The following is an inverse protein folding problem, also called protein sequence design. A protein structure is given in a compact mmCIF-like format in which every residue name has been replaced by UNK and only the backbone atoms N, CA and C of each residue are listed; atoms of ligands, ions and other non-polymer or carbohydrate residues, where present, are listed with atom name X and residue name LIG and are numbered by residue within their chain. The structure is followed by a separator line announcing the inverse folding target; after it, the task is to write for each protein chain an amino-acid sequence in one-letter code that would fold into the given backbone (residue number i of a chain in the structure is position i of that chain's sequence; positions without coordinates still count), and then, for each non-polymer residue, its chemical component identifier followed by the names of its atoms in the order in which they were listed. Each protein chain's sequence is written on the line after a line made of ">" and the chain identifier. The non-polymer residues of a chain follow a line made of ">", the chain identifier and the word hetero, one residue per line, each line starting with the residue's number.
data_IF_387614556540
#
_entry.id   IF_387614556540
#
_cell.length_a   1.000
_cell.length_b   1.000
_cell.length_c   1.000
_cell.angle_alpha   90.00
_cell.angle_beta   90.00
_cell.angle_gamma   90.00
#
_symmetry.space_group_name_H-M   'P 1'
#
loop_
_entity.id
_entity.type
_entity.pdbx_description
1 polymer ?
#
# COMPACT_ATOMS: atom_id res chain seq x y z
N UNK A 1 1.47 -17.59 19.56
CA UNK A 1 0.80 -18.35 18.52
C UNK A 1 2.07 -18.53 17.14
N UNK A 2 2.11 -19.40 16.64
CA UNK A 2 3.02 -19.58 15.26
C UNK A 2 2.74 -18.64 14.12
N UNK A 3 1.73 -18.40 14.00
CA UNK A 3 1.05 -17.21 13.05
C UNK A 3 2.13 -15.31 13.24
N UNK A 4 2.72 -14.62 12.39
CA UNK A 4 3.03 -13.78 12.87
C UNK A 4 2.06 -12.91 12.49
N UNK A 5 2.17 -11.40 13.20
CA UNK A 5 0.92 -10.02 13.41
C UNK A 5 1.42 -9.42 11.57
N UNK A 6 2.51 -9.40 11.09
CA UNK A 6 2.43 -9.44 9.75
C UNK A 6 3.17 -10.43 9.11
N UNK A 7 1.99 -10.79 8.17
CA UNK A 7 2.25 -12.36 7.09
C UNK A 7 2.91 -11.59 6.08
N UNK A 8 3.80 -12.54 5.71
CA UNK A 8 4.58 -12.13 4.61
C UNK A 8 3.90 -11.90 3.25
N UNK A 9 4.03 -11.57 2.07
CA UNK A 9 3.11 -11.94 0.71
C UNK A 9 4.47 -11.79 -0.62
N UNK A 10 4.08 -12.60 -1.00
CA UNK A 10 4.78 -11.24 -2.83
C UNK A 10 3.28 -10.58 -3.11
N UNK A 11 4.31 -9.96 -4.38
CA UNK A 11 3.36 -9.02 -4.59
C UNK A 11 2.63 -9.10 -5.90
N UNK A 12 2.58 -10.06 -6.51
CA UNK A 12 1.79 -10.97 -7.30
C UNK A 12 1.02 -11.88 -7.02
N UNK A 13 1.00 -12.22 -6.01
CA UNK A 13 -0.08 -12.52 -5.34
C UNK A 13 -1.07 -11.62 -4.83
N UNK A 14 -0.56 -10.31 -4.42
CA UNK A 14 -1.76 -9.17 -4.01
C UNK A 14 -2.54 -8.53 -5.59
N UNK A 15 -1.41 -8.20 -5.93
CA UNK A 15 -1.64 -7.48 -7.45
C UNK A 15 -1.32 -8.27 -8.49
N UNK A 16 -2.02 -8.95 -8.86
CA UNK A 16 -1.67 -10.00 -10.16
C UNK A 16 -1.67 -9.53 -11.47
N UNK A 17 -2.75 -8.13 -11.29
CA UNK A 17 -2.60 -7.36 -12.77
C UNK A 17 -1.86 -6.28 -12.70
N UNK A 18 -0.76 -6.26 -11.67
CA UNK A 18 0.17 -5.13 -11.16
C UNK A 18 -0.50 -4.29 -10.49
N UNK A 19 -0.05 -2.70 -10.06
CA UNK A 19 -0.55 -2.13 -9.34
C UNK A 19 0.12 -0.24 -10.01
N UNK A 20 -1.00 0.53 -9.97
CA UNK A 20 -0.46 2.04 -10.05
C UNK A 20 -0.72 3.33 -8.71
N UNK A 21 -0.04 3.73 -8.90
CA UNK A 21 -0.08 4.62 -7.40
C UNK A 21 -0.98 6.31 -7.78
N UNK A 22 -1.81 6.39 -6.97
CA UNK A 22 -2.93 7.46 -7.34
C UNK A 22 -2.13 8.57 -6.30
N UNK A 23 -1.51 8.25 -5.18
CA UNK A 23 -1.13 9.83 -4.62
C UNK A 23 -0.69 9.08 -3.44
N UNK A 24 0.36 9.53 -2.63
CA UNK A 24 0.82 9.72 -0.86
C UNK A 24 0.33 10.37 -0.28
N UNK A 25 0.11 10.15 1.11
CA UNK A 25 -0.09 10.89 1.99
C UNK A 25 0.12 10.53 3.67
N UNK A 26 0.05 11.53 4.63
CA UNK A 26 0.52 10.89 5.82
C UNK A 26 -0.43 10.36 6.02
N UNK A 27 0.18 9.23 7.10
CA UNK A 27 -0.40 8.55 7.88
C UNK A 27 -0.79 9.19 9.30
N UNK A 28 -2.31 9.96 9.36
CA UNK A 28 -2.50 9.74 10.85
C UNK A 28 -2.73 8.86 11.66
N UNK A 29 -2.64 9.38 13.21
CA UNK A 29 -3.03 8.11 13.89
C UNK A 29 -4.02 8.73 15.00
N UNK A 30 -4.88 8.38 14.85
CA UNK A 30 -6.75 8.58 15.12
C UNK A 30 -6.47 9.49 16.64
N UNK A 31 -5.73 8.62 17.59
CA UNK A 31 -5.91 9.41 18.99
C UNK A 31 -4.78 10.55 19.28
N UNK A 32 -3.85 10.41 17.98
CA UNK A 32 -3.28 11.60 17.95
C UNK A 32 -3.81 12.73 17.81
N UNK A 33 -4.42 12.69 16.37
CA UNK A 33 -5.64 13.70 16.00
C UNK A 33 -6.92 14.14 16.59
N UNK A 34 -7.81 13.38 17.69
CA UNK A 34 -8.31 13.86 18.59
C UNK A 34 -7.73 14.10 19.98
N UNK A 35 -6.50 13.63 20.01
CA UNK A 35 -5.97 15.04 20.97
C UNK A 35 -5.66 15.99 20.48
N UNK A 36 -5.34 16.22 19.02
CA UNK A 36 -5.31 17.95 18.80
C UNK A 36 -3.68 17.68 18.87
N UNK A 37 -2.83 16.96 18.69
CA UNK A 37 -1.96 16.82 18.91
C UNK A 37 -0.68 17.56 17.51
N UNK A 38 0.55 18.23 17.92
CA UNK A 38 0.94 18.90 16.89
C UNK A 38 1.30 18.21 15.49
N UNK A 39 1.93 16.89 15.85
CA UNK A 39 2.28 16.25 14.84
C UNK A 39 1.31 14.75 15.07
N UNK A 40 0.18 14.61 14.57
CA UNK A 40 -0.81 13.61 14.87
C UNK A 40 0.09 12.68 13.79
N UNK A 41 0.83 12.57 12.85
CA UNK A 41 1.11 11.51 11.70
C UNK A 41 2.04 10.36 12.69
N UNK A 42 1.05 8.94 12.35
CA UNK A 42 1.94 7.13 12.86
C UNK A 42 2.99 7.56 13.28
N UNK A 43 3.54 6.46 13.48
CA UNK A 43 4.82 6.45 13.38
C UNK A 43 5.33 4.85 13.60
N UNK A 44 5.87 4.12 12.69
CA UNK A 44 6.08 2.86 12.98
C UNK A 44 6.95 2.23 14.22
N UNK A 45 6.09 1.48 14.80
CA UNK A 45 6.72 1.01 15.85
C UNK A 45 8.01 0.57 16.32
N UNK A 46 8.79 -0.09 15.18
CA UNK A 46 9.88 -0.94 15.02
C UNK A 46 10.83 0.04 14.55
N UNK A 47 10.75 0.77 13.67
CA UNK A 47 11.85 1.87 13.39
C UNK A 47 11.59 3.42 13.86
N UNK A 48 10.40 3.57 13.70
CA UNK A 48 10.49 5.38 14.67
C UNK A 48 9.90 6.33 13.85
N UNK A 49 9.82 5.44 12.54
CA UNK A 49 9.40 6.46 11.08
C UNK A 49 8.22 6.78 10.82
N UNK A 50 7.96 8.11 10.10
CA UNK A 50 6.98 8.37 9.10
C UNK A 50 6.52 7.42 8.63
N UNK A 51 4.80 7.10 8.83
CA UNK A 51 4.00 6.48 7.91
C UNK A 51 3.50 6.79 7.04
N UNK A 52 3.49 6.73 5.88
CA UNK A 52 2.84 6.86 4.35
C UNK A 52 1.54 6.43 4.07
N UNK A 53 0.59 6.68 3.65
CA UNK A 53 -0.23 5.95 2.77
C UNK A 53 -0.10 5.74 1.32
N UNK A 54 0.11 5.43 1.01
CA UNK A 54 0.23 5.07 -1.00
C UNK A 54 -1.26 4.87 -1.11
N UNK A 55 -2.09 5.22 -1.82
CA UNK A 55 -2.65 4.90 -2.94
C UNK A 55 -3.20 4.17 -3.70
N UNK A 56 -3.52 2.99 -4.30
CA UNK A 56 -3.09 2.08 -5.07
C UNK A 56 -4.27 1.79 -6.06
N UNK A 57 -4.05 2.29 -7.00
CA UNK A 57 -5.07 1.35 -8.25
C UNK A 57 -4.79 0.05 -8.54
N UNK A 58 -5.60 -0.58 -8.05
CA UNK A 58 -5.13 -2.66 -8.64
C UNK A 58 -6.39 -2.93 -9.73
N UNK A 59 -5.80 -3.06 -11.37
CA UNK A 59 -6.43 -2.99 -12.11
C UNK A 59 -7.17 -4.27 -12.63
N UNK A 60 -6.97 -5.27 -11.62
CA UNK A 60 -7.84 -6.32 -11.63
C UNK A 60 -8.97 -6.51 -11.92
N UNK A 61 -10.18 -6.99 -12.84
CA UNK A 61 -11.63 -6.67 -13.11
C UNK A 61 -12.14 -7.23 -11.61
N UNK A 62 -11.67 -8.76 -11.00
CA UNK A 62 -12.18 -9.28 -10.30
C UNK A 62 -11.85 -9.14 -8.97
N UNK A 63 -11.45 -7.47 -8.61
CA UNK A 63 -10.69 -6.68 -7.58
C UNK A 63 -12.08 -6.39 -7.00
N UNK A 64 -12.37 -6.95 -5.41
CA UNK A 64 -13.58 -6.04 -4.26
C UNK A 64 -13.11 -5.07 -4.58
N UNK A 65 -12.39 -4.31 -4.45
CA UNK A 65 -12.06 -3.07 -4.50
C UNK A 65 -11.19 -2.36 -5.47
N UNK A 66 -10.78 -1.61 -5.97
CA UNK A 66 -9.99 -1.10 -6.94
C UNK A 66 -9.36 -0.07 -6.60
N UNK A 67 -9.27 0.35 -5.54
CA UNK A 67 -8.90 1.18 -4.42
C UNK A 67 -7.89 0.66 -2.95
N UNK A 68 -6.71 0.66 -3.01
CA UNK A 68 -6.23 -0.22 -1.64
C UNK A 68 -5.46 1.21 -1.54
N UNK A 69 -4.86 1.02 0.09
CA UNK A 69 -3.67 1.70 0.82
C UNK A 69 -2.84 0.88 1.48
N UNK A 70 -1.57 0.99 0.87
CA UNK A 70 -0.65 0.44 1.22
C UNK A 70 0.29 1.23 2.32
N UNK A 71 0.47 0.88 3.29
CA UNK A 71 1.42 1.51 4.31
C UNK A 71 2.87 1.36 4.33
N UNK A 72 3.65 2.66 4.41
CA UNK A 72 5.12 2.49 3.93
C UNK A 72 5.77 3.61 4.88
N UNK A 73 6.53 2.99 6.15
CA UNK A 73 7.83 3.62 7.02
C UNK A 73 8.59 3.96 5.92
N UNK A 74 8.46 5.37 6.15
CA UNK A 74 10.44 6.24 5.39
C UNK A 74 9.96 7.71 6.34
N UNK A 75 11.24 7.79 6.19
CA UNK A 75 11.84 8.91 7.02
C UNK A 75 10.77 10.22 6.77
N UNK A 76 10.82 10.39 5.12
CA UNK A 76 10.19 11.78 4.19
C UNK A 76 9.14 11.14 3.49
N UNK A 77 8.49 11.60 2.99
CA UNK A 77 7.72 11.18 1.58
C UNK A 77 7.82 10.63 0.64
N UNK A 78 7.74 8.99 0.05
CA UNK A 78 8.06 8.76 -1.46
C UNK A 78 7.42 8.94 -2.21
N UNK A 79 8.54 9.14 -2.98
CA UNK A 79 8.93 9.84 -4.39
C UNK A 79 7.78 9.26 -4.81
N UNK A 80 6.42 9.83 -6.17
CA UNK A 80 5.83 8.55 -7.10
C UNK A 80 6.91 8.33 -8.19
N UNK A 81 6.85 6.73 -8.62
CA UNK A 81 6.72 6.60 -9.81
C UNK A 81 6.09 7.65 -11.06
N UNK A 82 6.96 7.81 -11.90
CA UNK A 82 6.56 8.51 -13.26
C UNK A 82 5.52 8.29 -13.80
N UNK A 83 5.29 8.48 -14.46
CA UNK A 83 3.67 8.40 -15.18
C UNK A 83 4.15 7.60 -16.67
N UNK A 84 3.19 6.66 -17.01
CA UNK A 84 3.34 5.98 -18.42
C UNK A 84 2.99 7.16 -19.25
N UNK A 85 3.86 7.06 -20.84
CA UNK A 85 3.76 7.81 -21.53
C UNK A 85 2.02 7.83 -22.50
N UNK A 86 1.58 8.96 -22.30
CA UNK A 86 -0.01 9.38 -23.00
C UNK A 86 -1.33 8.64 -21.65
N UNK A 87 -0.41 7.92 -20.96
CA UNK A 87 -1.31 7.79 -19.34
C UNK A 87 -1.58 8.17 -18.60
N UNK A 88 -2.50 8.82 -17.35
CA UNK A 88 -1.99 9.15 -16.20
C UNK A 88 -1.06 7.99 -15.31
N UNK A 89 -1.04 7.29 -15.40
CA UNK A 89 -0.82 5.46 -14.83
C UNK A 89 0.68 5.76 -14.05
N UNK A 90 0.90 5.43 -12.70
CA UNK A 90 1.92 5.59 -12.66
C UNK A 90 2.51 3.86 -11.95
N UNK A 91 2.96 3.03 -12.90
CA UNK A 91 3.23 2.07 -12.16
C UNK A 91 3.94 1.48 -11.08
N UNK A 92 3.92 0.57 -10.28
CA UNK A 92 4.76 0.29 -9.04
C UNK A 92 4.95 -1.44 -8.94
N UNK A 93 6.03 -1.00 -7.83
CA UNK A 93 6.19 -2.53 -6.98
C UNK A 93 6.19 -2.09 -5.55
N UNK A 94 5.85 -2.73 -4.84
CA UNK A 94 5.96 -2.85 -3.73
C UNK A 94 7.30 -3.93 -2.88
N UNK A 95 8.37 -4.06 -2.52
CA UNK A 95 8.98 -4.93 -1.62
C UNK A 95 8.71 -5.13 -0.29
N UNK A 96 8.78 -6.46 0.03
CA UNK A 96 8.72 -6.47 1.80
C UNK A 96 7.12 -6.69 1.75
N UNK A 97 6.60 -6.34 1.45
CA UNK A 97 4.99 -6.84 1.15
C UNK A 97 4.48 -7.58 2.25
N UNK A 98 3.65 -7.31 3.93
CA UNK A 98 3.11 -7.61 4.43
C UNK A 98 1.81 -7.49 4.58
N UNK A 99 0.57 -8.45 4.97
CA UNK A 99 -0.82 -8.00 5.19
C UNK A 99 -0.97 -8.25 7.03
N UNK A 100 -2.12 -7.50 7.89
CA UNK A 100 -2.16 -7.81 8.74
C UNK A 100 -4.04 -8.13 9.27
N UNK A 101 -4.48 -9.59 9.44
CA UNK A 101 -5.71 -9.53 9.18
C UNK A 101 -5.82 -9.01 10.42
N UNK A 102 -7.44 -8.31 10.34
CA UNK A 102 -8.20 -7.41 11.92
C UNK A 102 -9.55 -7.87 11.97
N UNK A 103 -10.25 -7.70 12.47
CA UNK A 103 -11.64 -7.93 12.31
C UNK A 103 -12.18 -6.63 12.41
N UNK A 104 -13.08 -5.86 11.22
CA UNK A 104 -13.76 -5.05 11.63
C UNK A 104 -14.82 -5.19 12.04
N UNK A 105 -15.35 -4.12 13.07
CA UNK A 105 -16.67 -3.97 13.88
C UNK A 105 -17.52 -3.42 13.74
N UNK A 106 -17.19 -2.60 12.72
CA UNK A 106 -17.77 -0.89 12.53
C UNK A 106 -19.32 -1.22 12.08
N UNK A 107 -19.15 -2.50 11.52
CA UNK A 107 -21.23 -2.87 10.86
C UNK A 107 -21.95 -3.88 11.41
N UNK A 108 -22.93 -3.69 10.89
CA UNK A 108 -24.18 -4.78 11.57
C UNK A 108 -23.53 -6.75 11.55
N UNK A 109 -22.37 -6.77 11.04
CA UNK A 109 -21.52 -7.69 11.13
C UNK A 109 -20.50 -7.76 10.96
N UNK A 110 -19.50 -8.27 12.00
CA UNK A 110 -18.51 -8.11 11.58
C UNK A 110 -17.33 -8.91 10.43
N UNK A 111 -16.60 -8.23 9.67
CA UNK A 111 -16.04 -8.52 8.78
C UNK A 111 -14.18 -8.51 9.03
N UNK A 112 -13.61 -9.44 7.75
CA UNK A 112 -12.47 -9.87 8.16
C UNK A 112 -11.75 -8.46 7.04
N UNK A 113 -11.11 -7.80 7.65
CA UNK A 113 -10.46 -6.36 7.25
C UNK A 113 -8.85 -7.23 7.00
N UNK A 114 -8.04 -6.60 5.86
CA UNK A 114 -6.79 -6.91 6.07
C UNK A 114 -5.69 -5.20 5.69
N UNK A 115 -5.08 -5.18 6.24
CA UNK A 115 -4.12 -3.97 6.67
C UNK A 115 -3.03 -4.46 5.61
N UNK A 116 -2.35 -3.35 4.35
CA UNK A 116 -1.44 -3.82 3.67
C UNK A 116 -0.19 -2.70 4.11
N UNK A 117 1.05 -3.68 4.65
CA UNK A 117 2.52 -2.70 4.85
C UNK A 117 3.25 -3.05 3.76
N UNK A 118 4.18 -2.65 3.14
CA UNK A 118 5.70 -2.22 2.50
C UNK A 118 6.44 -2.17 3.42
N UNK A 119 7.70 -2.57 2.74
CA UNK A 119 9.22 -2.15 3.41
C UNK A 119 9.71 -0.77 2.44
N UNK A 120 9.29 -0.98 0.83
CA UNK A 120 9.87 -0.01 0.07
C UNK A 120 8.98 -0.18 -0.92
N UNK A 121 8.78 1.00 -2.00
CA UNK A 121 8.23 1.11 -3.42
C UNK A 121 8.60 1.48 -4.51
N UNK A 122 8.76 1.39 -5.71
CA UNK A 122 9.73 1.40 -6.24
C UNK A 122 9.02 1.25 -8.04
N UNK A 123 9.48 2.31 -8.64
CA UNK A 123 9.19 2.60 -10.62
C UNK A 123 9.36 0.86 -10.89
N UNK A 124 8.20 0.41 -11.73
CA UNK A 124 8.63 -0.52 -12.59
C UNK A 124 9.50 -0.39 -13.87
N UNK A 125 10.44 -0.89 -13.83
CA UNK A 125 11.72 -0.97 -14.59
C UNK A 125 11.14 -0.60 -16.32
N UNK A 126 11.80 -0.33 -17.33
CA UNK A 126 11.28 0.16 -18.53
C UNK A 126 10.48 -0.87 -18.50
N UNK A 127 9.36 -1.40 -19.31
CA UNK A 127 8.59 -2.17 -19.20
C UNK A 127 9.37 -3.08 -20.78
N UNK A 128 10.16 -4.19 -20.88
CA UNK A 128 10.59 -4.48 -21.43
C UNK A 128 9.12 -5.26 -22.19
N UNK A 129 8.95 -5.00 -23.52
CA UNK A 129 7.98 -5.23 -24.30
C UNK A 129 8.36 -6.65 -24.69
N UNK A 130 7.95 -8.04 -24.02
CA UNK A 130 7.81 -8.85 -24.41
C UNK A 130 7.04 -8.91 -25.83
N UNK A 131 7.04 -9.04 -27.32
CA UNK A 131 6.24 -8.53 -28.45
C UNK A 131 5.96 -10.14 -28.40
N UNK A 132 4.71 -10.37 -28.23
CA UNK A 132 4.23 -11.68 -28.53
C UNK A 132 4.34 -11.66 -30.27
N UNK A 133 5.12 -12.11 -30.38
CA UNK A 133 5.13 -12.70 -31.99
C UNK A 133 4.53 -13.91 -32.08
N UNK A 134 3.33 -13.88 -32.80
CA UNK A 134 3.07 -15.23 -33.77
C UNK A 134 1.20 -14.60 -33.99
#
# INVERSE_FOLDING_TARGET
>A
MAVPRRIPVRFEDVFPAGAFVLGVEAANDYEKVKANAPDPQERDPNTGERVWVVRVLDPDPTARQAELKVKVAAAVQPVLPEAMPGTPFRPVLFEGLTITPWVDTNGKFPKQGYALRAVSLRPIGPMRRTGAAA
#
